data_IF_270422868824
#
_entry.id   IF_270422868824
#
_cell.length_a   1.000
_cell.length_b   1.000
_cell.length_c   1.000
_cell.angle_alpha   90.00
_cell.angle_beta   90.00
_cell.angle_gamma   90.00
#
_symmetry.space_group_name_H-M   'P 1'
#
loop_
_entity.id
_entity.type
_entity.pdbx_description
1 polymer ?
#
# COMPACT_ATOMS: atom_id res chain seq x y z
N UNK A 1 -4.86 -10.22 6.05
CA UNK A 1 -4.81 -10.52 4.30
C UNK A 1 -3.20 -10.17 4.26
N UNK A 2 -2.31 -11.06 3.73
CA UNK A 2 -1.03 -11.41 3.31
C UNK A 2 -0.74 -10.66 1.70
N UNK A 3 -0.11 -9.74 1.60
CA UNK A 3 0.40 -8.43 0.30
C UNK A 3 1.86 -8.82 0.10
N UNK A 4 2.44 -9.52 -0.81
CA UNK A 4 3.80 -9.58 -1.53
C UNK A 4 4.39 -8.52 -1.98
N UNK A 5 5.35 -7.82 -2.09
CA UNK A 5 6.29 -7.33 -2.62
C UNK A 5 6.97 -7.67 -3.28
N UNK A 6 6.53 -6.91 -4.59
CA UNK A 6 7.38 -7.93 -6.05
C UNK A 6 8.56 -6.70 -6.12
N UNK A 7 9.36 -6.86 -5.53
CA UNK A 7 10.43 -6.21 -5.62
C UNK A 7 10.83 -5.26 -7.15
N UNK A 8 10.76 -6.22 -7.71
CA UNK A 8 11.01 -5.47 -9.16
C UNK A 8 9.98 -4.51 -9.71
N UNK A 9 8.66 -4.27 -9.49
CA UNK A 9 7.95 -3.65 -10.07
C UNK A 9 7.24 -2.23 -8.80
N UNK A 10 7.83 -2.82 -7.69
CA UNK A 10 7.42 -1.82 -6.31
C UNK A 10 5.82 -1.95 -6.44
N UNK A 11 4.86 -3.13 -6.86
CA UNK A 11 3.52 -3.14 -6.62
C UNK A 11 3.16 -4.19 -5.68
N UNK A 12 2.36 -4.06 -4.68
CA UNK A 12 1.17 -5.36 -3.59
C UNK A 12 0.66 -5.85 -4.47
N UNK A 13 0.58 -6.70 -4.62
CA UNK A 13 -0.50 -7.97 -5.08
C UNK A 13 -1.06 -8.83 -4.32
N UNK A 14 -2.73 -8.50 -4.01
CA UNK A 14 -3.46 -9.38 -3.38
C UNK A 14 -3.68 -10.92 -4.03
N UNK A 15 -2.83 -11.92 -2.96
CA UNK A 15 -2.78 -13.26 -3.09
C UNK A 15 -3.78 -13.85 -3.57
N UNK A 16 -5.40 -13.09 -2.95
CA UNK A 16 -6.61 -13.81 -2.93
C UNK A 16 -7.22 -13.19 -4.11
N UNK A 17 -7.49 -12.10 -4.48
CA UNK A 17 -8.16 -11.66 -5.64
C UNK A 17 -7.26 -11.47 -6.65
N UNK A 18 -6.18 -11.92 -6.69
CA UNK A 18 -4.75 -11.87 -8.08
C UNK A 18 -5.12 -9.67 -8.39
N UNK A 19 -5.27 -9.25 -7.70
CA UNK A 19 -5.32 -7.74 -8.08
C UNK A 19 -3.70 -6.76 -7.29
N UNK A 20 -4.20 -5.57 -7.79
CA UNK A 20 -2.97 -4.60 -7.01
C UNK A 20 -3.46 -3.68 -6.23
N UNK A 21 -2.67 -3.48 -5.49
CA UNK A 21 -3.04 -2.33 -4.43
C UNK A 21 -2.69 -1.27 -5.19
N UNK A 22 -3.59 -0.22 -5.69
CA UNK A 22 -4.07 1.11 -6.29
C UNK A 22 -4.78 2.09 -5.30
N UNK A 23 -3.76 3.24 -5.56
CA UNK A 23 -4.35 4.62 -5.25
C UNK A 23 -3.99 5.75 -6.25
N UNK A 24 -5.28 6.01 -6.58
CA UNK A 24 -5.52 7.66 -7.20
C UNK A 24 -6.25 8.81 -6.51
N UNK A 25 -5.92 10.02 -7.55
CA UNK A 25 -6.49 10.81 -7.32
C UNK A 25 -8.22 11.30 -7.96
N UNK A 26 -9.15 11.53 -7.03
CA UNK A 26 -10.48 11.37 -7.65
C UNK A 26 -10.71 12.80 -7.97
N UNK A 27 -12.17 13.08 -8.54
CA UNK A 27 -12.43 14.53 -9.53
C UNK A 27 -12.44 15.38 -8.62
N UNK A 28 -12.61 14.93 -6.73
CA UNK A 28 -12.51 16.23 -5.69
C UNK A 28 -10.80 16.13 -5.44
N UNK A 29 -10.24 16.33 -5.95
CA UNK A 29 -8.77 16.28 -5.61
C UNK A 29 -8.75 15.62 -3.71
N UNK A 30 -9.45 13.98 -3.83
CA UNK A 30 -9.06 13.22 -2.90
C UNK A 30 -8.17 12.13 -3.43
N UNK A 31 -7.10 11.37 -2.53
CA UNK A 31 -6.70 10.28 -2.84
C UNK A 31 -8.00 9.24 -2.10
N UNK A 32 -7.73 7.85 -3.15
CA UNK A 32 -8.65 6.75 -2.87
C UNK A 32 -7.66 5.63 -3.05
N UNK A 33 -7.78 4.54 -2.72
CA UNK A 33 -7.93 3.45 -2.50
C UNK A 33 -8.56 1.99 -2.63
N UNK A 34 -7.88 1.21 -3.21
CA UNK A 34 -8.78 0.33 -3.74
C UNK A 34 -7.40 -1.01 -4.63
N UNK A 35 -8.34 -1.96 -5.11
CA UNK A 35 -7.64 -3.20 -5.70
C UNK A 35 -8.12 -2.66 -6.77
N UNK A 36 -7.32 -2.78 -7.87
CA UNK A 36 -7.58 -3.13 -9.23
C UNK A 36 -6.22 -3.89 -10.36
N UNK A 37 -6.99 -4.03 -11.33
CA UNK A 37 -5.94 -4.82 -11.94
C UNK A 37 -4.52 -4.29 -12.40
N UNK A 38 -3.49 -5.61 -12.35
CA UNK A 38 -2.23 -5.21 -12.29
C UNK A 38 -1.89 -4.88 -13.35
N UNK A 39 -0.90 -3.96 -13.51
CA UNK A 39 -0.56 -2.39 -14.84
C UNK A 39 0.64 -2.39 -13.94
N UNK A 40 1.59 -2.87 -14.87
CA UNK A 40 3.38 -2.25 -14.20
C UNK A 40 3.56 -0.82 -15.11
N UNK A 41 2.57 -0.54 -15.64
CA UNK A 41 2.75 0.97 -16.17
C UNK A 41 1.78 2.01 -15.53
N UNK A 42 1.04 1.27 -14.86
CA UNK A 42 0.51 2.55 -13.45
C UNK A 42 0.98 2.40 -12.57
N UNK A 43 1.01 4.07 -12.77
CA UNK A 43 1.69 4.93 -11.80
C UNK A 43 0.86 4.81 -10.66
N UNK A 44 -0.38 4.36 -10.40
CA UNK A 44 -1.00 4.34 -8.93
C UNK A 44 -0.64 3.11 -8.33
N UNK A 45 0.00 2.13 -8.67
CA UNK A 45 0.20 1.13 -8.29
C UNK A 45 1.85 1.11 -8.04
N UNK A 46 2.53 2.13 -7.65
CA UNK A 46 3.67 2.02 -7.34
C UNK A 46 3.47 2.65 -5.69
N UNK A 47 4.66 1.99 -5.09
CA UNK A 47 4.83 2.00 -3.61
C UNK A 47 6.11 2.26 -3.37
N UNK A 48 6.47 2.98 -2.48
CA UNK A 48 7.76 2.76 -1.96
C UNK A 48 7.64 2.17 -0.30
N UNK A 49 9.25 1.57 -0.25
CA UNK A 49 8.97 0.81 1.37
C UNK A 49 9.95 1.36 2.12
N UNK A 50 9.59 2.20 3.09
CA UNK A 50 11.09 3.25 3.55
C UNK A 50 10.89 2.10 5.35
N UNK A 51 11.79 1.38 4.85
CA UNK A 51 12.50 0.20 6.09
C UNK A 51 13.00 0.80 7.53
N UNK A 52 13.23 2.08 7.14
CA UNK A 52 13.70 2.79 8.28
C UNK A 52 12.88 3.21 9.24
N UNK A 53 11.85 4.02 8.47
CA UNK A 53 10.88 4.61 9.35
C UNK A 53 9.14 3.79 9.17
N UNK A 54 9.40 2.39 8.56
CA UNK A 54 8.43 1.67 8.14
C UNK A 54 7.18 2.03 7.45
N UNK A 55 7.30 3.08 6.96
CA UNK A 55 6.33 3.99 5.78
C UNK A 55 5.92 3.34 4.70
N UNK A 56 5.32 3.33 4.42
CA UNK A 56 4.60 2.89 2.79
C UNK A 56 4.13 3.72 2.34
N UNK A 57 4.95 4.58 1.36
CA UNK A 57 4.57 5.77 0.60
C UNK A 57 4.28 5.98 -0.96
N UNK A 58 3.64 6.50 -1.27
CA UNK A 58 3.06 5.92 -2.85
C UNK A 58 4.26 6.99 -4.14
N UNK A 59 4.40 6.16 -4.97
CA UNK A 59 5.76 6.64 -5.61
C UNK A 59 5.30 7.79 -6.65
N UNK A 60 4.61 7.98 -7.17
CA UNK A 60 4.00 8.91 -7.94
C UNK A 60 3.31 9.97 -6.92
N UNK A 61 2.20 9.82 -6.10
CA UNK A 61 1.77 10.61 -5.67
C UNK A 61 2.60 10.92 -4.20
N UNK A 62 3.55 11.78 -4.27
CA UNK A 62 4.50 11.96 -2.85
C UNK A 62 3.74 12.52 -1.69
N UNK A 63 4.48 12.37 -1.04
CA UNK A 63 4.31 12.53 0.29
C UNK A 63 2.66 11.96 1.25
N UNK A 64 2.21 11.10 0.42
CA UNK A 64 1.27 10.41 0.78
C UNK A 64 1.68 8.74 0.94
N UNK A 65 1.09 8.46 2.24
CA UNK A 65 1.39 7.28 2.80
C UNK A 65 0.01 6.27 2.93
N UNK A 66 -0.09 4.61 3.03
CA UNK A 66 -0.36 3.72 3.77
C UNK A 66 -0.75 3.90 5.38
N UNK A 67 -2.29 4.46 5.43
CA UNK A 67 -2.25 4.74 6.77
C UNK A 67 -4.04 3.95 6.89
N UNK A 68 -4.09 3.33 8.12
CA UNK A 68 -4.81 2.67 9.04
C UNK A 68 -6.22 3.96 9.60
N UNK A 69 -7.00 3.53 8.87
CA UNK A 69 -7.81 5.05 9.75
C UNK A 69 -8.46 4.62 11.17
N UNK A 70 -7.67 5.16 12.06
CA UNK A 70 -8.36 4.93 13.71
C UNK A 70 -9.57 5.54 14.02
N UNK A 71 -10.28 6.28 12.90
CA UNK A 71 -11.77 6.74 13.20
C UNK A 71 -12.99 5.50 13.31
N UNK A 72 -12.57 5.07 12.32
CA UNK A 72 -13.18 3.46 12.20
C UNK A 72 -13.13 2.26 12.54
N UNK A 73 -13.74 1.69 13.75
CA UNK A 73 -13.88 0.60 14.07
C UNK A 73 -13.12 -0.40 13.01
N UNK A 74 -12.98 -0.56 11.94
CA UNK A 74 -12.57 -1.79 11.22
C UNK A 74 -11.14 -1.25 11.00
N UNK A 75 -10.21 -0.03 11.13
CA UNK A 75 -9.15 0.36 10.63
C UNK A 75 -9.09 0.26 9.04
N UNK A 76 -10.17 0.72 8.45
CA UNK A 76 -9.40 0.83 6.80
C UNK A 76 -8.56 1.09 6.74
N UNK A 77 -8.16 0.82 5.35
CA UNK A 77 -6.89 1.55 4.97
C UNK A 77 -7.13 2.71 4.48
N UNK A 78 -6.52 3.67 4.37
CA UNK A 78 -6.88 4.69 3.48
C UNK A 78 -5.14 5.61 3.37
N UNK A 79 -5.35 7.27 2.13
CA UNK A 79 -3.91 7.69 1.90
C UNK A 79 -4.30 9.05 2.78
N UNK A 80 -3.31 9.21 3.38
CA UNK A 80 -2.95 10.23 4.26
C UNK A 80 -2.09 10.88 4.00
N UNK A 81 -1.14 11.92 4.22
CA UNK A 81 -0.09 12.99 4.77
C UNK A 81 0.99 12.33 5.24
N UNK A 82 2.30 11.73 4.95
CA UNK A 82 3.02 10.88 5.73
C UNK A 82 3.48 12.09 7.12
N UNK A 83 3.34 10.99 7.79
CA UNK A 83 3.61 11.56 9.11
C UNK A 83 4.11 10.94 10.33
N UNK A 84 5.85 11.83 10.47
CA UNK A 84 6.73 10.77 11.13
C UNK A 84 5.97 10.36 12.77
N UNK A 85 6.70 9.01 12.82
CA UNK A 85 6.38 8.75 13.89
C UNK A 85 4.94 7.82 14.05
N UNK A 86 3.84 8.12 13.16
CA UNK A 86 2.37 7.72 13.20
C UNK A 86 2.40 6.39 13.07
N UNK A 87 1.84 5.87 14.42
CA UNK A 87 1.63 4.44 14.56
C UNK A 87 0.69 4.29 13.38
N UNK A 88 0.09 4.28 13.11
CA UNK A 88 -1.03 4.05 12.03
C UNK A 88 -0.64 3.89 10.30
N UNK A 89 0.60 4.61 10.75
CA UNK A 89 1.29 4.44 9.19
C UNK A 89 2.83 3.60 9.21
N UNK A 90 2.75 2.66 10.01
CA UNK A 90 4.16 1.99 10.09
C UNK A 90 3.51 -0.05 9.76
N UNK A 91 4.26 -0.18 8.90
CA UNK A 91 3.65 -1.47 8.66
C UNK A 91 5.25 -2.43 8.47
N UNK A 92 5.02 -3.81 8.69
CA UNK A 92 5.94 -5.07 8.70
C UNK A 92 5.01 -4.97 7.23
N UNK A 93 6.46 -4.94 6.05
CA UNK A 93 6.30 -5.42 4.75
C UNK A 93 7.29 -6.49 4.60
N UNK A 94 6.85 -7.39 4.69
CA UNK A 94 7.49 -9.17 4.10
C UNK A 94 7.76 -9.10 2.84
N UNK A 95 9.02 -9.51 2.48
CA UNK A 95 8.89 -10.26 0.86
C UNK A 95 8.12 -11.58 1.05
N UNK A 96 7.17 -11.61 -0.12
CA UNK A 96 6.25 -12.78 -0.48
C UNK A 96 7.13 -14.05 -0.92
N UNK A 97 7.40 -14.85 -0.26
CA UNK A 97 8.19 -16.22 -0.72
C UNK A 97 6.75 -17.46 -1.11
N UNK A 98 6.70 -17.62 -1.89
CA UNK A 98 5.63 -18.45 -2.50
C UNK A 98 6.13 -20.02 -1.96
N UNK A 99 7.12 -20.23 -0.66
CA UNK A 99 7.31 -21.55 -0.28
C UNK A 99 6.93 -21.74 1.13
N UNK A 100 6.46 -20.43 1.72
CA UNK A 100 5.91 -21.19 2.73
C UNK A 100 4.26 -20.90 3.03
N UNK A 101 3.60 -22.36 3.07
CA UNK A 101 2.33 -22.47 3.50
C UNK A 101 2.64 -22.30 5.29
N UNK A 102 2.33 -20.87 5.75
CA UNK A 102 2.42 -20.51 6.64
C UNK A 102 0.67 -21.43 7.20
N UNK A 103 1.00 -22.38 8.39
CA UNK A 103 -0.19 -22.66 9.17
C UNK A 103 -1.52 -22.04 9.39
#
# INVERSE_FOLDING_TARGET
MLYGVITSTQMFKSASSQQCLDSFLDSDGKYKIHTYDCDVNNGNQKWIVHTDTKQIEHATHKGQCLDGDPTYADHHLQMWECVPNNENQQWNAEPYTANYSVP
#
